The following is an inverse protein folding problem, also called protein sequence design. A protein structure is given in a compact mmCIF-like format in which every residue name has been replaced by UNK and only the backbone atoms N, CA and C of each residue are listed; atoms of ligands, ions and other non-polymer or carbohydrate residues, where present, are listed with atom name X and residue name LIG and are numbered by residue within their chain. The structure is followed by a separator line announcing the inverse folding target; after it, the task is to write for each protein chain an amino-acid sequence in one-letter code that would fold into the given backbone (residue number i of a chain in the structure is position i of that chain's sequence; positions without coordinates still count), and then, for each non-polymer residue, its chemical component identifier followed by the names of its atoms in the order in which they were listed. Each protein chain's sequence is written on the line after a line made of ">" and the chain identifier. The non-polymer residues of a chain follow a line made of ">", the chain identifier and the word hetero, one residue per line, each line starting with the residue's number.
data_IF_725255838320
#
_entry.id   IF_725255838320
#
_cell.length_a   1.000
_cell.length_b   1.000
_cell.length_c   1.000
_cell.angle_alpha   90.00
_cell.angle_beta   90.00
_cell.angle_gamma   90.00
#
_symmetry.space_group_name_H-M   'P 1'
#
loop_
_entity.id
_entity.type
_entity.pdbx_description
1 polymer ?
#
# COMPACT_ATOMS: atom_id res chain seq x y z
N UNK A 1 3.39 -9.57 4.21
CA UNK A 1 4.49 -9.64 3.10
C UNK A 1 3.85 -10.00 1.80
N UNK A 2 3.95 -11.23 1.42
CA UNK A 2 3.61 -11.95 0.75
C UNK A 2 2.21 -11.79 0.29
N UNK A 3 1.30 -11.84 1.24
CA UNK A 3 -0.32 -11.54 1.35
C UNK A 3 -0.32 -10.35 0.59
N UNK A 4 0.08 -8.93 1.27
CA UNK A 4 -0.03 -7.68 1.08
C UNK A 4 0.32 -7.83 -0.45
N UNK A 5 1.33 -8.14 -1.00
CA UNK A 5 1.82 -7.62 -2.21
C UNK A 5 0.81 -8.90 -3.73
N UNK A 6 0.57 -10.10 -2.74
CA UNK A 6 -0.83 -10.85 -3.94
C UNK A 6 -2.49 -10.34 -3.40
N UNK A 7 -2.37 -8.77 -2.89
CA UNK A 7 -3.92 -8.25 -3.02
C UNK A 7 -3.43 -6.78 -3.55
N UNK A 8 -2.56 -6.48 -3.28
CA UNK A 8 -2.22 -4.91 -3.38
C UNK A 8 -1.87 -4.90 -4.62
N UNK A 9 -1.27 -5.36 -5.27
CA UNK A 9 -0.60 -5.33 -7.04
C UNK A 9 -1.76 -5.96 -8.07
N UNK A 10 -2.67 -6.72 -7.92
CA UNK A 10 -3.95 -6.83 -8.47
C UNK A 10 -5.02 -5.76 -8.93
N UNK A 11 -5.21 -5.40 -7.29
CA UNK A 11 -5.94 -3.92 -7.19
C UNK A 11 -5.52 -2.94 -8.01
N UNK A 12 -4.21 -2.51 -7.62
CA UNK A 12 -3.46 -1.77 -8.15
C UNK A 12 -3.58 -1.67 -9.74
N UNK A 13 -3.28 -3.00 -10.71
CA UNK A 13 -3.20 -2.90 -12.09
C UNK A 13 -4.16 -3.11 -12.43
N UNK A 14 -5.20 -3.51 -11.97
CA UNK A 14 -7.16 -3.26 -11.94
C UNK A 14 -7.49 -1.79 -12.23
N UNK A 15 -6.84 -1.14 -11.21
CA UNK A 15 -7.65 0.19 -10.93
C UNK A 15 -6.83 1.29 -12.33
N UNK A 16 -5.53 0.86 -12.41
CA UNK A 16 -4.72 1.42 -13.21
C UNK A 16 -4.74 1.13 -14.86
N UNK A 17 -5.56 -0.11 -14.97
CA UNK A 17 -5.70 -0.81 -16.30
C UNK A 17 -7.22 -0.15 -17.07
N UNK A 18 -8.24 0.66 -15.99
CA UNK A 18 -9.11 1.15 -15.96
C UNK A 18 -9.27 2.91 -16.80
N UNK A 19 -8.06 3.16 -16.33
CA UNK A 19 -7.18 4.55 -16.54
C UNK A 19 -6.94 4.67 -17.88
N UNK A 20 -5.91 3.69 -17.82
CA UNK A 20 -4.44 3.50 -18.36
C UNK A 20 -4.13 2.27 -18.75
N UNK A 21 -4.83 1.33 -19.70
CA UNK A 21 -4.96 0.24 -20.05
C UNK A 21 -3.43 -0.68 -20.05
N UNK A 22 -2.47 0.00 -20.93
CA UNK A 22 -1.10 -0.07 -20.91
C UNK A 22 -0.03 -0.03 -19.95
N UNK A 23 -0.35 0.18 -18.61
CA UNK A 23 0.24 0.34 -17.42
C UNK A 23 -0.43 -0.78 -16.36
N UNK A 24 -1.14 -1.67 -16.70
CA UNK A 24 -1.55 -2.33 -15.85
C UNK A 24 -0.27 -3.07 -14.97
N UNK A 25 0.47 -3.40 -15.74
CA UNK A 25 2.22 -4.58 -15.36
C UNK A 25 2.80 -3.49 -14.69
N UNK A 26 2.64 -2.49 -15.10
CA UNK A 26 3.95 -1.29 -14.21
C UNK A 26 2.99 -0.85 -13.01
N UNK A 27 1.91 -1.20 -12.94
CA UNK A 27 1.32 -0.54 -11.53
C UNK A 27 1.33 -2.12 -11.14
N UNK A 28 1.33 -2.98 -11.04
CA UNK A 28 1.53 -4.35 -9.87
C UNK A 28 2.82 -4.05 -9.61
N UNK A 29 3.87 -3.84 -10.14
CA UNK A 29 5.24 -4.34 -10.47
C UNK A 29 5.36 -2.91 -9.28
N UNK A 30 5.21 -1.58 -9.55
CA UNK A 30 5.06 -0.69 -8.55
C UNK A 30 4.50 -0.42 -7.52
N UNK A 31 3.47 -1.53 -6.98
CA UNK A 31 2.92 -1.78 -6.09
C UNK A 31 3.54 -2.56 -5.47
N UNK A 32 3.89 -3.88 -5.54
CA UNK A 32 5.16 -4.83 -5.25
C UNK A 32 5.74 -4.51 -4.54
N UNK A 33 6.57 -3.38 -5.22
CA UNK A 33 8.12 -2.53 -5.16
C UNK A 33 7.51 -1.65 -3.82
N UNK A 34 6.67 -1.37 -3.82
CA UNK A 34 5.95 -0.04 -2.79
C UNK A 34 6.01 -0.91 -1.62
N UNK A 35 5.57 -1.84 -1.70
CA UNK A 35 5.07 -2.67 -0.07
C UNK A 35 6.04 -3.34 0.09
N UNK A 36 7.09 -3.81 -1.16
CA UNK A 36 8.16 -4.14 -0.04
C UNK A 36 9.22 -3.71 0.29
N UNK A 37 9.50 -2.49 -0.03
CA UNK A 37 9.94 -1.54 0.63
C UNK A 37 9.14 -0.57 2.00
N UNK A 38 8.27 -0.50 2.21
CA UNK A 38 7.44 -0.03 3.39
C UNK A 38 7.32 -1.19 4.19
N UNK A 39 6.99 -2.48 4.28
CA UNK A 39 6.24 -2.91 5.14
C UNK A 39 7.92 -3.91 6.27
N UNK A 40 8.96 -4.43 5.91
CA UNK A 40 9.92 -4.94 6.68
C UNK A 40 9.75 -3.48 7.71
N UNK A 41 9.73 -2.28 7.17
CA UNK A 41 10.30 -1.43 8.41
C UNK A 41 8.59 -0.76 8.99
N UNK A 42 7.98 -0.73 8.04
CA UNK A 42 6.43 -1.24 8.95
C UNK A 42 6.45 -1.81 10.12
N UNK A 43 6.81 -3.20 10.20
CA UNK A 43 6.88 -4.16 11.02
C UNK A 43 7.79 -3.82 12.42
N UNK A 44 8.90 -3.11 12.04
CA UNK A 44 9.78 -2.94 12.99
C UNK A 44 9.49 -1.67 13.62
N UNK A 45 8.67 -0.67 12.84
CA UNK A 45 8.07 0.07 14.02
C UNK A 45 6.78 0.29 14.53
N UNK A 46 5.85 -0.92 14.39
CA UNK A 46 4.98 -1.31 15.10
C UNK A 46 5.37 -2.01 15.72
N UNK A 47 6.42 -3.21 16.07
CA UNK A 47 7.09 -3.52 17.00
C UNK A 47 7.32 -2.14 18.66
N UNK A 48 7.96 -1.46 17.58
CA UNK A 48 8.19 -0.64 18.36
C UNK A 48 7.38 0.50 19.66
N UNK A 49 6.79 0.95 18.52
CA UNK A 49 4.94 1.93 18.28
C UNK A 49 4.08 1.19 19.19
N UNK A 50 4.00 0.40 19.37
CA UNK A 50 2.87 -0.94 19.85
C UNK A 50 2.91 -0.67 21.62
N UNK A 51 3.93 -1.15 22.24
CA UNK A 51 4.11 -0.88 23.66
C UNK A 51 4.18 0.77 24.24
N UNK A 52 4.34 1.80 23.15
CA UNK A 52 4.37 2.76 23.68
C UNK A 52 3.28 3.65 23.78
N UNK A 53 2.61 3.99 22.43
CA UNK A 53 1.65 4.34 22.20
C UNK A 53 0.29 3.86 22.05
N UNK A 54 -0.06 2.26 22.37
CA UNK A 54 -1.14 1.62 22.35
C UNK A 54 -0.93 1.08 20.91
N UNK A 55 -1.96 0.08 20.64
CA UNK A 55 -2.49 -0.50 19.83
C UNK A 55 -2.97 0.90 18.22
N UNK A 56 -4.43 1.17 18.86
CA UNK A 56 -4.95 1.90 17.76
C UNK A 56 -4.51 3.14 17.52
N UNK A 57 -4.00 3.89 18.17
CA UNK A 57 -2.88 4.96 17.67
C UNK A 57 -2.22 4.49 16.56
N UNK A 58 -1.18 3.71 17.05
CA UNK A 58 -0.02 3.60 16.38
C UNK A 58 0.01 2.75 14.98
N UNK A 59 -1.33 1.99 15.13
CA UNK A 59 -2.00 1.29 13.86
C UNK A 59 -2.17 2.13 12.90
N UNK A 60 -2.77 3.36 12.96
CA UNK A 60 -3.89 4.54 12.63
C UNK A 60 -2.71 5.34 11.75
N UNK A 61 -1.53 5.67 12.79
CA UNK A 61 -0.25 6.32 12.58
C UNK A 61 0.29 5.73 11.42
N UNK A 62 0.75 4.93 11.93
CA UNK A 62 1.01 3.52 10.70
C UNK A 62 0.80 3.20 9.41
N UNK A 63 -0.10 3.25 9.30
CA UNK A 63 -0.86 3.21 8.06
C UNK A 63 -0.90 4.15 6.84
N UNK A 64 -0.76 5.26 7.78
CA UNK A 64 -1.16 6.92 6.93
C UNK A 64 0.29 7.03 6.56
N UNK A 65 1.24 6.60 7.16
CA UNK A 65 3.10 6.69 6.64
C UNK A 65 3.10 5.71 5.52
N UNK A 66 2.70 4.61 5.88
CA UNK A 66 2.34 3.58 4.68
C UNK A 66 2.13 4.29 3.32
N UNK A 67 0.53 4.35 3.41
CA UNK A 67 -0.12 4.89 2.33
C UNK A 67 0.65 6.38 1.60
N UNK A 68 1.09 7.22 2.75
CA UNK A 68 1.89 8.15 2.09
C UNK A 68 3.15 7.88 1.14
N UNK A 69 3.77 6.72 1.57
CA UNK A 69 5.03 6.43 1.29
C UNK A 69 4.59 5.87 -0.18
N UNK A 70 4.09 4.97 -0.32
CA UNK A 70 3.39 3.89 -1.52
C UNK A 70 2.89 4.80 -2.23
N UNK A 71 1.82 5.67 -1.81
CA UNK A 71 1.62 6.95 -2.96
C UNK A 71 2.91 7.74 -3.88
N UNK A 72 3.84 7.92 -2.90
CA UNK A 72 5.13 8.62 -3.68
C UNK A 72 5.27 7.48 -4.77
N UNK A 73 5.56 6.79 -3.99
CA UNK A 73 6.90 5.48 -5.02
C UNK A 73 6.02 5.04 -6.36
N UNK A 74 4.31 4.76 -6.33
CA UNK A 74 3.96 4.62 -7.31
C UNK A 74 3.31 6.13 -8.16
N UNK A 75 3.20 7.10 -7.77
CA UNK A 75 3.20 8.41 -8.30
C UNK A 75 4.47 8.64 -8.92
N UNK A 76 5.83 8.74 -8.14
CA UNK A 76 6.47 8.85 -9.05
C UNK A 76 7.18 7.62 -10.65
N UNK A 77 6.49 6.05 -10.20
CA UNK A 77 7.13 5.57 -11.08
C UNK A 77 5.73 5.55 -12.20
N UNK A 78 4.98 5.55 -12.47
CA UNK A 78 3.85 6.04 -12.77
C UNK A 78 3.06 7.52 -13.33
N UNK A 79 4.14 8.43 -12.93
CA UNK A 79 3.61 10.09 -13.35
C UNK A 79 2.13 10.16 -13.50
N UNK A 80 1.96 9.40 -11.95
CA UNK A 80 0.53 9.71 -11.58
C UNK A 80 0.30 11.01 -10.85
N UNK A 81 -0.66 11.64 -10.85
CA UNK A 81 -0.94 13.26 -10.14
C UNK A 81 -1.19 12.66 -8.52
N UNK A 82 -0.45 13.57 -7.67
CA UNK A 82 -0.86 12.83 -5.88
C UNK A 82 -2.05 12.71 -5.57
N UNK A 83 -3.12 13.37 -5.71
CA UNK A 83 -4.57 12.94 -5.21
C UNK A 83 -4.45 11.43 -5.90
N UNK A 84 -4.48 10.81 -7.28
CA UNK A 84 -4.59 9.52 -7.70
C UNK A 84 -3.55 8.53 -7.44
N UNK A 85 -2.08 9.34 -6.81
CA UNK A 85 -1.51 7.81 -6.22
C UNK A 85 -1.99 7.65 -4.71
N UNK A 86 -2.28 8.82 -3.89
CA UNK A 86 -3.02 8.76 -2.91
C UNK A 86 -4.56 7.30 -3.01
N UNK A 87 -5.00 7.77 -4.01
CA UNK A 87 -6.52 7.22 -4.16
C UNK A 87 -5.54 5.70 -4.61
N UNK A 88 -5.24 5.45 -5.30
CA UNK A 88 -4.39 4.17 -5.96
C UNK A 88 -3.53 2.90 -4.14
N UNK A 89 -2.92 4.11 -3.52
CA UNK A 89 -1.98 3.39 -2.30
C UNK A 89 -3.40 3.40 -1.38
N UNK A 90 -4.02 4.34 -1.03
CA UNK A 90 -5.29 3.84 -0.33
C UNK A 90 -6.41 2.61 -0.48
N UNK A 91 -6.73 2.57 -1.60
CA UNK A 91 -7.49 1.66 -2.71
C UNK A 91 -6.89 0.08 -2.63
N UNK A 92 -5.31 0.00 -2.51
CA UNK A 92 -4.66 -0.86 -2.40
C UNK A 92 -4.41 -1.54 -1.00
N UNK A 93 -4.30 -0.83 0.15
CA UNK A 93 -3.75 -1.23 1.21
C UNK A 93 -4.90 -1.27 1.70
N UNK A 94 -6.46 -0.69 1.31
CA UNK A 94 -7.79 -1.10 2.13
C UNK A 94 -8.11 -2.38 1.46
N UNK A 95 -7.87 -3.08 0.35
CA UNK A 95 -8.07 -4.07 -0.10
C UNK A 95 -7.54 -4.96 0.54
N UNK A 96 -5.79 -5.07 1.38
CA UNK A 96 -4.85 -5.70 1.55
C UNK A 96 -5.78 -5.83 3.15
N UNK A 97 -5.96 -4.83 3.68
CA UNK A 97 -6.98 -5.13 5.36
C UNK A 97 -7.42 -5.40 5.28
N UNK A 98 -8.81 -5.30 4.54
CA UNK A 98 -10.04 -6.22 3.91
C UNK A 98 -9.76 -7.90 3.82
N UNK A 99 -8.69 -8.23 2.87
CA UNK A 99 -8.53 -9.29 2.97
C UNK A 99 -8.01 -10.32 4.22
N UNK A 100 -6.76 -9.50 4.80
CA UNK A 100 -6.19 -10.06 6.15
C UNK A 100 -7.59 -10.04 7.24
N UNK A 101 -8.63 -9.54 7.64
CA UNK A 101 -9.89 -9.50 8.33
C UNK A 101 -10.33 -10.55 7.75
N UNK A 102 -10.56 -11.27 6.63
CA UNK A 102 -11.40 -12.39 5.88
C UNK A 102 -10.88 -13.46 6.50
N UNK A 103 -9.77 -13.56 6.50
CA UNK A 103 -8.51 -14.53 6.55
C UNK A 103 -7.70 -15.04 7.83
N UNK A 104 -8.23 -14.35 9.25
CA UNK A 104 -7.72 -14.03 10.11
C UNK A 104 -9.24 -14.60 11.03
#
# INVERSE_FOLDING_TARGET
>A
MLLSVLFEAPVAALLVHRVRPGQALAAAGASALATAASHPQLWAAALWAYPRYGYGPSLIGLEILVVLFEAGVMGWILRLRPAQALGLSFAANLASVAAGLLLA
#
